data_IF_334993045387
#
_entry.id   IF_334993045387
#
_cell.length_a   1.000
_cell.length_b   1.000
_cell.length_c   1.000
_cell.angle_alpha   90.00
_cell.angle_beta   90.00
_cell.angle_gamma   90.00
#
_symmetry.space_group_name_H-M   'P 1'
#
loop_
_entity.id
_entity.type
_entity.pdbx_description
1 polymer ?
#
# COMPACT_ATOMS: atom_id res chain seq x y z
N UNK A 1 -34.31 22.17 -70.51
CA UNK A 1 -33.02 22.09 -71.53
C UNK A 1 -31.98 22.37 -70.50
N UNK A 2 -31.03 21.62 -70.58
CA UNK A 2 -29.53 21.30 -69.74
C UNK A 2 -29.35 21.36 -68.70
N UNK A 3 -28.84 20.10 -67.88
CA UNK A 3 -28.72 19.59 -66.83
C UNK A 3 -26.81 19.88 -67.19
N UNK A 4 -26.42 20.49 -66.18
CA UNK A 4 -25.00 21.13 -65.91
C UNK A 4 -24.32 19.56 -65.53
N UNK A 5 -23.42 19.00 -66.12
CA UNK A 5 -22.35 17.99 -65.65
C UNK A 5 -21.64 18.90 -64.28
N UNK A 6 -22.01 18.41 -63.65
CA UNK A 6 -20.30 18.39 -62.31
C UNK A 6 -19.22 17.34 -62.13
N UNK A 7 -17.98 17.80 -63.08
CA UNK A 7 -17.13 16.13 -62.34
C UNK A 7 -16.60 16.14 -61.40
N UNK A 8 -16.64 15.47 -60.07
CA UNK A 8 -15.86 15.00 -58.55
C UNK A 8 -14.69 14.69 -59.47
N UNK A 9 -13.29 15.68 -58.51
CA UNK A 9 -12.11 15.28 -58.38
C UNK A 9 -12.37 13.96 -57.36
N UNK A 10 -11.76 12.89 -57.61
CA UNK A 10 -11.44 11.87 -56.75
C UNK A 10 -10.19 11.97 -56.31
N UNK A 11 -10.03 12.36 -54.48
CA UNK A 11 -8.97 12.50 -54.11
C UNK A 11 -8.67 11.46 -53.36
N UNK A 12 -7.31 10.74 -53.34
CA UNK A 12 -7.14 9.21 -52.97
C UNK A 12 -6.56 9.14 -51.83
N UNK A 13 -7.11 9.13 -50.65
CA UNK A 13 -6.56 9.08 -49.20
C UNK A 13 -5.58 7.64 -49.37
N UNK A 14 -4.30 7.67 -49.26
CA UNK A 14 -4.05 6.45 -48.50
C UNK A 14 -4.12 6.38 -47.49
N UNK A 15 -4.73 5.14 -47.03
CA UNK A 15 -4.26 4.74 -45.82
C UNK A 15 -3.43 3.74 -44.95
N UNK A 16 -2.55 4.79 -44.27
CA UNK A 16 -1.50 3.95 -43.91
C UNK A 16 -1.84 3.26 -42.45
N UNK A 17 -1.95 2.14 -42.62
CA UNK A 17 -2.11 0.78 -41.49
C UNK A 17 -1.14 1.03 -40.31
N UNK A 18 -1.45 1.47 -39.51
CA UNK A 18 -0.66 0.87 -38.20
C UNK A 18 -0.71 0.12 -37.53
N UNK A 19 0.83 -0.56 -37.05
CA UNK A 19 0.54 -2.22 -37.41
C UNK A 19 0.06 -1.93 -35.14
N UNK A 20 -0.65 -2.29 -34.90
CA UNK A 20 -0.81 -2.54 -33.45
C UNK A 20 0.18 -3.76 -33.36
N UNK A 21 0.68 -3.96 -32.16
CA UNK A 21 0.34 -4.33 -31.08
C UNK A 21 1.78 -3.61 -29.57
N UNK A 22 1.39 -3.10 -28.91
CA UNK A 22 2.17 -3.46 -27.80
C UNK A 22 1.10 -4.16 -26.57
N UNK A 23 1.35 -5.11 -26.19
CA UNK A 23 0.41 -5.98 -25.77
C UNK A 23 -0.13 -5.49 -24.69
N UNK A 24 -1.82 -5.79 -24.43
CA UNK A 24 -2.50 -5.38 -23.75
C UNK A 24 -1.96 -5.67 -22.58
N UNK A 25 -1.31 -4.25 -21.42
CA UNK A 25 -0.85 -5.11 -20.43
C UNK A 25 -2.20 -6.11 -19.28
N UNK A 26 -1.73 -7.44 -19.22
CA UNK A 26 -3.08 -7.84 -18.28
C UNK A 26 -3.10 -7.36 -16.96
N UNK A 27 -4.15 -6.53 -16.73
CA UNK A 27 -4.39 -6.25 -15.25
C UNK A 27 -5.08 -7.64 -14.51
N UNK A 28 -4.16 -7.59 -13.83
CA UNK A 28 -4.34 -9.03 -12.89
C UNK A 28 -5.76 -9.09 -12.37
N UNK A 29 -5.96 -10.09 -12.37
CA UNK A 29 -7.79 -9.73 -11.89
C UNK A 29 -7.70 -9.67 -10.07
N UNK A 30 -8.56 -9.07 -9.74
CA UNK A 30 -8.51 -8.26 -8.57
C UNK A 30 -8.26 -9.30 -7.49
N UNK A 31 -7.83 -10.20 -6.28
CA UNK A 31 -7.80 -10.50 -5.56
C UNK A 31 -9.26 -10.72 -4.79
N UNK A 32 -9.66 -11.89 -4.27
CA UNK A 32 -11.07 -11.82 -3.51
C UNK A 32 -10.44 -10.96 -2.12
N UNK A 33 -11.93 -10.32 -1.53
CA UNK A 33 -11.61 -10.10 0.06
C UNK A 33 -11.13 -11.37 0.75
N UNK A 34 -10.20 -11.11 1.36
CA UNK A 34 -10.16 -12.22 2.41
C UNK A 34 -11.07 -12.13 3.57
N UNK A 35 -11.49 -13.50 3.79
CA UNK A 35 -12.58 -13.22 5.08
C UNK A 35 -11.67 -12.94 6.39
N UNK A 36 -12.82 -12.41 7.06
CA UNK A 36 -11.54 -11.88 8.74
C UNK A 36 -11.38 -13.72 9.43
N UNK A 37 -9.84 -13.50 9.63
CA UNK A 37 -9.36 -14.50 10.22
C UNK A 37 -10.00 -15.41 11.23
N UNK A 38 -9.89 -16.96 11.33
CA UNK A 38 -11.06 -17.21 12.97
C UNK A 38 -9.95 -17.11 14.06
N UNK A 39 -10.87 -16.30 15.04
CA UNK A 39 -10.48 -15.97 16.35
C UNK A 39 -8.98 -16.61 16.80
N UNK A 40 -8.96 -17.99 16.16
CA UNK A 40 -7.84 -19.02 17.11
C UNK A 40 -6.47 -18.20 17.10
N UNK A 41 -5.93 -16.94 16.64
CA UNK A 41 -5.02 -16.73 16.39
C UNK A 41 -5.15 -15.21 17.28
N UNK A 42 -6.24 -14.63 17.30
CA UNK A 42 -6.61 -13.03 17.80
C UNK A 42 -6.89 -13.52 19.44
N UNK A 43 -6.81 -14.31 20.51
CA UNK A 43 -7.64 -14.95 21.37
C UNK A 43 -6.77 -14.17 22.74
N UNK A 44 -5.62 -13.68 22.40
CA UNK A 44 -4.53 -12.89 23.18
C UNK A 44 -5.05 -11.47 23.51
N UNK A 45 -6.08 -11.18 21.96
CA UNK A 45 -5.80 -9.75 22.01
C UNK A 45 -7.84 -9.51 22.20
N UNK A 46 -8.86 -8.52 23.21
CA UNK A 46 -9.70 -8.77 23.11
C UNK A 46 -10.53 -7.56 22.73
N UNK A 47 -9.94 -6.49 22.03
CA UNK A 47 -10.21 -5.17 21.82
C UNK A 47 -9.30 -5.33 20.26
N UNK A 48 -9.86 -4.33 18.84
CA UNK A 48 -8.64 -3.94 18.16
C UNK A 48 -7.69 -3.18 18.33
N UNK A 49 -8.30 -2.32 19.46
CA UNK A 49 -7.10 -1.31 19.64
C UNK A 49 -5.72 -2.29 20.13
N UNK A 50 -6.17 -3.07 21.03
CA UNK A 50 -5.22 -3.96 21.88
C UNK A 50 -4.26 -4.52 20.68
N UNK A 51 -5.16 -5.35 19.48
CA UNK A 51 -3.94 -5.65 18.30
C UNK A 51 -3.30 -4.99 17.75
N UNK A 52 -3.82 -3.74 17.54
CA UNK A 52 -2.82 -2.19 16.89
C UNK A 52 -1.80 -1.96 17.46
N UNK A 53 -2.15 -2.18 19.25
CA UNK A 53 -1.01 -1.84 20.09
C UNK A 53 0.00 -2.69 20.14
N UNK A 54 0.00 -3.88 20.06
CA UNK A 54 0.66 -5.11 19.87
C UNK A 54 1.65 -5.57 18.64
N UNK A 55 0.89 -4.80 17.37
CA UNK A 55 1.75 -4.31 15.95
C UNK A 55 2.97 -3.63 16.15
N UNK A 56 2.27 -2.16 17.04
CA UNK A 56 3.65 -1.28 16.85
C UNK A 56 3.70 -0.14 16.15
N UNK A 57 4.18 0.98 16.23
CA UNK A 57 4.64 1.97 15.02
C UNK A 57 3.57 3.05 15.33
N UNK A 58 3.32 2.84 16.73
CA UNK A 58 1.85 3.96 17.59
C UNK A 58 0.59 3.85 16.27
N UNK A 59 0.47 2.32 16.20
CA UNK A 59 -1.08 2.26 15.39
C UNK A 59 -2.38 2.49 15.76
N UNK A 60 -1.98 2.38 16.83
CA UNK A 60 -3.10 2.32 17.90
C UNK A 60 -3.55 4.19 17.90
N UNK A 61 -2.48 4.99 17.75
CA UNK A 61 -2.48 6.40 17.96
C UNK A 61 -3.66 7.01 16.70
N UNK A 62 -3.06 6.21 15.68
CA UNK A 62 -3.08 6.85 14.43
C UNK A 62 -4.56 6.40 13.85
N UNK A 63 -5.38 5.23 14.15
CA UNK A 63 -6.03 4.48 13.69
C UNK A 63 -6.78 4.05 14.80
N UNK A 64 -8.28 4.30 14.88
CA UNK A 64 -9.25 4.33 15.97
C UNK A 64 -10.64 3.17 15.68
N UNK A 65 -10.27 2.39 15.90
CA UNK A 65 -11.74 1.24 14.76
C UNK A 65 -11.81 0.53 16.25
N UNK A 66 -13.32 0.91 16.44
CA UNK A 66 -14.28 -0.10 17.31
C UNK A 66 -14.87 -1.40 17.06
N UNK A 67 -14.90 -1.78 15.95
CA UNK A 67 -15.08 -3.28 15.49
C UNK A 67 -14.16 -4.02 14.74
N UNK A 68 -13.98 -5.29 15.63
CA UNK A 68 -13.33 -6.19 14.66
C UNK A 68 -13.38 -6.93 12.84
N UNK A 69 -14.93 -6.71 12.69
CA UNK A 69 -15.13 -6.34 11.33
C UNK A 69 -14.57 -5.21 10.55
N UNK A 70 -14.62 -3.90 10.90
CA UNK A 70 -14.15 -2.94 9.95
C UNK A 70 -12.72 -2.84 10.24
N UNK A 71 -12.00 -3.38 11.12
CA UNK A 71 -10.43 -3.34 10.93
C UNK A 71 -9.77 -4.58 10.15
N UNK A 72 -10.82 -5.77 9.76
CA UNK A 72 -10.27 -6.52 8.76
C UNK A 72 -10.87 -6.25 7.45
N UNK A 73 -11.79 -5.35 7.09
CA UNK A 73 -12.02 -5.25 5.63
C UNK A 73 -11.92 -3.80 5.52
N UNK A 74 -11.46 -2.87 6.37
CA UNK A 74 -10.89 -1.76 5.81
C UNK A 74 -9.73 -2.03 4.68
N UNK A 75 -9.51 -0.94 4.21
CA UNK A 75 -8.88 -0.85 2.73
C UNK A 75 -7.77 0.28 3.10
N UNK A 76 -6.90 0.39 2.06
CA UNK A 76 -5.80 1.41 1.84
C UNK A 76 -6.33 2.40 1.47
N UNK A 77 -7.55 2.65 1.15
CA UNK A 77 -8.12 3.92 0.56
C UNK A 77 -8.49 4.56 1.90
N UNK A 78 -9.86 3.71 2.79
CA UNK A 78 -9.83 4.13 3.79
C UNK A 78 -9.22 5.26 4.74
N UNK A 79 -8.10 4.27 4.91
CA UNK A 79 -6.77 4.58 6.00
C UNK A 79 -6.26 5.05 5.31
N UNK A 80 -6.30 5.95 3.93
CA UNK A 80 -5.52 7.77 3.25
C UNK A 80 -6.75 8.57 3.48
N UNK A 81 -7.90 8.31 3.64
CA UNK A 81 -8.84 9.19 3.93
C UNK A 81 -8.74 9.82 5.76
N UNK A 82 -8.27 8.60 6.84
CA UNK A 82 -7.91 8.79 7.73
C UNK A 82 -6.60 9.83 8.26
N UNK A 83 -5.88 9.85 7.20
CA UNK A 83 -4.68 10.49 7.20
C UNK A 83 -3.46 9.93 7.35
N UNK A 84 -3.31 8.72 7.59
CA UNK A 84 -2.11 7.57 7.06
C UNK A 84 -1.29 7.88 6.27
N UNK A 85 0.27 7.89 6.67
CA UNK A 85 1.02 7.66 5.57
C UNK A 85 1.27 6.90 4.55
N UNK A 86 1.77 6.40 3.64
CA UNK A 86 2.08 5.46 2.66
C UNK A 86 2.50 4.36 3.45
N UNK A 87 3.53 4.58 3.63
CA UNK A 87 4.44 3.44 4.82
C UNK A 87 3.38 3.17 5.80
N UNK A 88 2.64 3.76 6.46
CA UNK A 88 2.19 3.25 7.34
C UNK A 88 0.84 2.23 7.20
N UNK A 89 -0.08 3.25 6.22
CA UNK A 89 -0.87 1.93 5.43
C UNK A 89 -0.14 0.62 5.06
N UNK A 90 0.88 0.41 4.74
CA UNK A 90 1.39 -0.88 3.85
C UNK A 90 1.78 -1.68 5.07
N UNK A 91 2.50 -1.11 6.33
CA UNK A 91 2.57 -1.81 7.23
C UNK A 91 1.62 -2.30 8.59
N UNK A 92 0.34 -1.56 8.27
CA UNK A 92 -0.89 -2.15 9.16
C UNK A 92 -1.52 -3.14 8.28
N UNK A 93 -1.27 -3.19 6.93
CA UNK A 93 -2.42 -3.68 6.09
C UNK A 93 -1.44 -4.92 6.24
N UNK A 94 0.15 -5.11 5.69
CA UNK A 94 1.31 -6.70 6.30
C UNK A 94 0.83 -7.08 7.26
N UNK A 95 1.02 -6.58 8.35
CA UNK A 95 0.94 -7.15 9.87
C UNK A 95 -0.59 -8.14 9.91
N UNK A 96 -1.70 -6.84 9.23
CA UNK A 96 -2.90 -7.90 9.54
C UNK A 96 -3.20 -9.33 8.37
N UNK A 97 -2.53 -9.30 7.44
CA UNK A 97 -2.22 -9.90 6.73
C UNK A 97 -1.12 -11.51 7.38
N UNK A 98 -0.11 -10.98 8.33
CA UNK A 98 0.82 -11.58 8.68
C UNK A 98 -0.23 -12.30 10.02
N UNK A 99 -1.21 -11.77 10.91
CA UNK A 99 -1.89 -12.31 11.83
C UNK A 99 -2.72 -13.20 11.36
N UNK A 100 -3.43 -13.05 10.00
CA UNK A 100 -4.41 -13.50 9.21
C UNK A 100 -3.64 -15.15 8.92
N UNK A 101 -2.31 -15.09 8.48
CA UNK A 101 -1.30 -16.40 8.72
C UNK A 101 -0.89 -17.04 9.74
N UNK A 102 -1.58 -16.27 10.88
CA UNK A 102 -1.69 -17.23 12.12
C UNK A 102 -0.12 -16.84 13.35
N UNK A 103 0.40 -16.02 12.47
CA UNK A 103 1.64 -15.55 13.43
C UNK A 103 1.45 -14.38 14.17
N UNK A 104 2.35 -14.44 15.26
CA UNK A 104 1.74 -13.44 16.57
C UNK A 104 2.04 -12.35 16.23
N UNK A 105 1.51 -11.06 16.56
CA UNK A 105 1.59 -9.67 16.40
C UNK A 105 2.41 -8.93 17.01
N UNK A 106 2.87 -9.34 18.44
CA UNK A 106 3.45 -9.28 19.58
C UNK A 106 4.92 -9.79 18.48
N UNK A 107 5.33 -10.54 17.83
CA UNK A 107 6.52 -11.30 17.47
C UNK A 107 6.84 -10.12 15.99
N UNK A 108 5.53 -9.89 15.39
CA UNK A 108 5.72 -9.33 13.85
C UNK A 108 6.32 -7.99 14.58
N UNK A 109 5.95 -7.31 15.58
CA UNK A 109 6.20 -5.65 15.50
C UNK A 109 7.43 -5.32 15.20
N UNK A 110 7.93 -4.00 14.25
CA UNK A 110 9.06 -3.50 13.91
C UNK A 110 9.70 -2.93 15.19
N UNK A 111 10.14 -3.10 15.88
CA UNK A 111 10.97 -2.80 16.72
C UNK A 111 11.53 -0.84 16.43
N UNK A 112 11.34 0.23 17.26
CA UNK A 112 11.51 1.46 16.97
C UNK A 112 13.32 1.69 17.01
N UNK A 113 13.90 1.74 15.82
CA UNK A 113 15.52 1.83 15.26
C UNK A 113 15.55 3.08 16.84
N UNK A 114 16.64 2.64 17.92
CA UNK A 114 17.56 3.37 18.44
C UNK A 114 17.72 4.42 18.18
N UNK A 115 17.72 5.64 18.85
CA UNK A 115 18.44 7.25 17.69
C UNK A 115 19.65 6.42 17.98
N UNK A 116 20.30 6.77 16.89
CA UNK A 116 21.94 7.37 16.20
C UNK A 116 22.28 8.07 17.58
N UNK A 117 23.69 7.30 18.67
CA UNK A 117 23.84 8.56 19.21
C UNK A 117 25.37 8.75 18.58
N UNK A 118 25.97 8.57 17.74
CA UNK A 118 27.23 9.08 17.25
C UNK A 118 27.05 8.94 15.42
N UNK A 119 27.01 9.96 14.91
CA UNK A 119 26.75 10.53 13.44
C UNK A 119 27.83 10.53 12.70
N UNK A 120 28.83 9.90 12.36
CA UNK A 120 30.22 9.96 11.83
C UNK A 120 30.90 9.23 12.48
N UNK A 121 32.17 8.23 11.19
CA UNK A 121 32.73 7.42 11.56
C UNK A 121 34.00 7.69 11.01
N UNK A 122 35.18 7.83 11.66
CA UNK A 122 36.80 8.15 11.21
C UNK A 122 38.12 8.51 12.03
N UNK A 123 38.81 8.51 12.08
CA UNK A 123 39.90 8.90 13.07
C UNK A 123 39.58 10.15 13.44
N UNK A 124 39.34 11.15 12.68
CA UNK A 124 38.87 12.70 12.81
C UNK A 124 38.03 12.61 13.95
N UNK A 125 36.74 11.79 13.53
CA UNK A 125 35.65 12.12 14.53
C UNK A 125 34.92 10.65 15.45
N UNK A 126 35.84 10.95 16.46
CA UNK A 126 35.23 9.87 18.27
C UNK A 126 34.48 10.46 18.73
N UNK A 127 33.50 9.54 18.89
CA UNK A 127 32.59 10.26 20.13
C UNK A 127 31.35 11.22 19.70
N UNK A 128 31.30 11.73 18.10
CA UNK A 128 30.92 12.81 17.63
C UNK A 128 31.52 14.05 17.80
N UNK A 129 33.39 13.67 18.49
CA UNK A 129 33.62 14.91 18.69
C UNK A 129 34.86 15.05 17.23
N UNK A 130 34.79 15.99 16.54
CA UNK A 130 35.73 15.94 16.02
C UNK A 130 37.13 16.33 16.66
N UNK A 131 38.02 15.22 16.68
CA UNK A 131 39.60 15.06 16.86
C UNK A 131 40.59 15.98 15.97
N UNK A 132 41.16 17.03 16.19
CA UNK A 132 42.16 17.75 15.88
C UNK A 132 43.84 17.14 15.49
#
# INVERSE_FOLDING_TARGET
MNRLLALTTNSTTSLRTAAPLLGLRHLHGRSAIPLPPSTQGVGKYQTPQDLLAAIGRSSETKLKVESWDDLWRMRGEEMKQAGLTPAERRYILWALEKVRQGCDPAKIAIKEKPKKTIRGWGPRVQNGKRVR
#
